data_IF_376738989238
#
_entry.id   IF_376738989238
#
_cell.length_a   1.000
_cell.length_b   1.000
_cell.length_c   1.000
_cell.angle_alpha   90.00
_cell.angle_beta   90.00
_cell.angle_gamma   90.00
#
_symmetry.space_group_name_H-M   'P 1'
#
loop_
_entity.id
_entity.type
_entity.pdbx_description
1 polymer ?
#
# COMPACT_ATOMS: atom_id res chain seq x y z
N UNK A 1 66.29 -13.59 -51.66
CA UNK A 1 65.93 -14.14 -50.81
C UNK A 1 65.79 -14.10 -49.20
N UNK A 2 66.54 -13.34 -48.84
CA UNK A 2 66.15 -12.76 -47.28
C UNK A 2 65.60 -12.18 -46.97
N UNK A 3 65.15 -11.10 -48.09
CA UNK A 3 63.74 -10.38 -47.18
C UNK A 3 62.71 -10.81 -47.64
N UNK A 4 61.91 -11.80 -48.47
CA UNK A 4 60.97 -13.17 -47.82
C UNK A 4 61.22 -13.77 -46.78
N UNK A 5 62.20 -14.10 -46.12
CA UNK A 5 62.11 -14.63 -44.87
C UNK A 5 62.02 -14.06 -44.00
N UNK A 6 62.72 -12.68 -43.75
CA UNK A 6 62.13 -12.01 -42.97
C UNK A 6 61.04 -11.46 -42.77
N UNK A 7 60.21 -11.19 -43.66
CA UNK A 7 58.75 -10.92 -43.61
C UNK A 7 57.92 -11.79 -42.82
N UNK A 8 58.19 -13.16 -43.23
CA UNK A 8 57.35 -14.85 -42.73
C UNK A 8 58.00 -14.59 -41.60
N UNK A 9 59.21 -14.85 -41.00
CA UNK A 9 59.18 -14.58 -38.92
C UNK A 9 57.94 -13.70 -38.33
N UNK A 10 58.26 -12.28 -38.98
CA UNK A 10 57.45 -11.10 -38.68
C UNK A 10 56.18 -11.51 -38.52
N UNK A 11 55.53 -12.26 -39.70
CA UNK A 11 54.25 -12.66 -39.66
C UNK A 11 53.54 -13.46 -38.85
N UNK A 12 54.86 -14.90 -38.67
CA UNK A 12 54.68 -16.13 -37.63
C UNK A 12 54.77 -15.27 -35.86
N UNK A 13 55.66 -14.50 -35.96
CA UNK A 13 55.90 -13.52 -34.67
C UNK A 13 54.84 -12.78 -33.91
N UNK A 14 54.24 -12.18 -35.46
CA UNK A 14 53.06 -11.52 -34.56
C UNK A 14 51.59 -12.47 -34.03
N UNK A 15 51.63 -13.60 -34.98
CA UNK A 15 50.77 -14.49 -35.05
C UNK A 15 50.92 -14.91 -33.80
N UNK A 16 51.93 -15.36 -33.45
CA UNK A 16 52.38 -15.89 -31.85
C UNK A 16 52.08 -15.51 -30.74
N UNK A 17 52.12 -13.66 -30.97
CA UNK A 17 52.06 -12.77 -29.96
C UNK A 17 50.71 -12.20 -29.87
N UNK A 18 49.62 -12.68 -30.74
CA UNK A 18 48.23 -12.51 -30.72
C UNK A 18 48.08 -13.63 -29.94
N UNK A 19 47.87 -15.20 -30.42
CA UNK A 19 47.26 -16.09 -29.95
C UNK A 19 47.94 -16.09 -28.42
N UNK A 20 48.93 -15.85 -27.61
CA UNK A 20 49.33 -15.57 -26.32
C UNK A 20 48.77 -14.44 -25.39
N UNK A 21 48.48 -13.56 -26.56
CA UNK A 21 46.94 -12.42 -25.95
C UNK A 21 45.61 -12.95 -26.19
N UNK A 22 45.67 -13.69 -26.58
CA UNK A 22 44.02 -14.51 -26.44
C UNK A 22 44.06 -15.60 -25.43
N UNK A 23 45.17 -16.39 -25.48
CA UNK A 23 45.25 -17.31 -24.12
C UNK A 23 45.45 -16.51 -23.08
N UNK A 24 46.26 -15.47 -22.74
CA UNK A 24 46.02 -14.11 -21.47
C UNK A 24 44.86 -14.23 -21.14
N UNK A 25 44.04 -13.39 -21.98
CA UNK A 25 42.82 -12.83 -22.03
C UNK A 25 41.54 -13.29 -21.71
N UNK A 26 41.97 -15.24 -22.20
CA UNK A 26 41.04 -16.36 -22.15
C UNK A 26 41.25 -16.74 -20.61
N UNK A 27 42.21 -16.59 -19.97
CA UNK A 27 42.73 -17.18 -18.67
C UNK A 27 42.31 -16.67 -17.83
N UNK A 28 42.56 -14.97 -17.80
CA UNK A 28 42.06 -14.37 -17.02
C UNK A 28 40.02 -13.80 -16.69
N UNK A 29 39.65 -14.13 -18.20
CA UNK A 29 38.43 -13.84 -17.76
C UNK A 29 37.41 -15.44 -17.39
N UNK A 30 38.67 -16.20 -17.54
CA UNK A 30 38.12 -17.62 -16.62
C UNK A 30 38.12 -17.69 -15.02
N UNK A 31 39.31 -16.98 -14.81
CA UNK A 31 39.61 -16.64 -13.74
C UNK A 31 38.88 -15.85 -12.63
N UNK A 32 38.17 -14.94 -13.76
CA UNK A 32 37.52 -13.77 -13.04
C UNK A 32 35.55 -13.99 -12.86
N UNK A 33 35.20 -15.32 -13.84
CA UNK A 33 34.64 -15.93 -14.00
C UNK A 33 34.25 -16.60 -12.68
N UNK A 34 35.37 -17.51 -12.58
CA UNK A 34 35.68 -18.67 -11.44
C UNK A 34 35.25 -18.35 -10.37
N UNK A 35 36.07 -16.57 -9.67
CA UNK A 35 35.86 -15.82 -8.78
C UNK A 35 34.34 -14.99 -8.49
N UNK A 36 33.63 -14.77 -9.68
CA UNK A 36 32.47 -14.01 -9.62
C UNK A 36 31.11 -15.45 -9.13
N UNK A 37 31.91 -16.51 -9.54
CA UNK A 37 30.64 -17.49 -9.71
C UNK A 37 30.71 -18.18 -7.58
N UNK A 38 32.10 -18.03 -7.37
CA UNK A 38 32.34 -18.45 -5.71
C UNK A 38 31.42 -17.04 -5.05
N UNK A 39 32.18 -16.16 -5.29
CA UNK A 39 30.93 -14.78 -4.74
C UNK A 39 29.59 -15.21 -4.48
N UNK A 40 29.09 -15.27 -5.72
CA UNK A 40 27.36 -15.35 -5.81
C UNK A 40 26.97 -16.84 -5.64
N UNK A 41 27.85 -17.85 -4.95
CA UNK A 41 27.89 -18.91 -4.53
C UNK A 41 27.04 -18.41 -2.82
N UNK A 42 28.15 -18.12 -2.28
CA UNK A 42 28.44 -17.94 -1.01
C UNK A 42 27.42 -16.58 -0.81
N UNK A 43 27.22 -15.31 -1.94
CA UNK A 43 25.69 -15.00 -1.25
C UNK A 43 24.75 -15.78 -1.13
N UNK A 44 24.38 -16.34 -2.30
CA UNK A 44 23.29 -16.84 -2.71
C UNK A 44 22.77 -18.03 -0.92
N UNK A 45 24.05 -18.93 -0.88
CA UNK A 45 23.96 -19.39 0.63
C UNK A 45 23.79 -18.55 2.36
N UNK A 46 24.57 -17.39 2.24
CA UNK A 46 23.89 -16.84 2.99
C UNK A 46 22.80 -16.25 3.09
N UNK A 47 22.13 -15.67 1.72
CA UNK A 47 20.47 -15.28 1.70
C UNK A 47 20.23 -16.55 2.07
N UNK A 48 20.32 -17.77 1.75
CA UNK A 48 19.09 -18.85 2.11
C UNK A 48 19.13 -19.11 3.62
N UNK A 49 20.64 -19.35 4.04
CA UNK A 49 20.35 -19.12 5.75
C UNK A 49 19.63 -18.02 6.36
N UNK A 50 19.71 -16.75 6.25
CA UNK A 50 19.13 -15.56 6.59
C UNK A 50 17.88 -16.02 6.36
N UNK A 51 17.43 -16.34 4.94
CA UNK A 51 15.66 -16.44 4.66
C UNK A 51 15.31 -17.27 5.57
N UNK A 52 16.32 -18.47 6.15
CA UNK A 52 15.68 -19.49 7.26
C UNK A 52 15.94 -19.08 8.61
N UNK A 53 16.32 -18.78 8.71
CA UNK A 53 16.76 -17.77 10.37
C UNK A 53 15.75 -17.00 10.55
N UNK A 54 14.98 -15.95 9.63
CA UNK A 54 14.10 -15.18 9.49
C UNK A 54 12.70 -15.99 9.61
N UNK A 55 12.19 -17.45 8.58
CA UNK A 55 10.93 -17.41 8.87
C UNK A 55 10.75 -18.26 9.81
N UNK A 56 12.07 -19.14 10.65
CA UNK A 56 11.76 -19.39 12.35
C UNK A 56 11.46 -18.48 12.99
N UNK A 57 12.13 -17.07 13.04
CA UNK A 57 11.90 -15.75 13.74
C UNK A 57 10.15 -15.25 13.86
N UNK A 58 9.74 -15.15 12.52
CA UNK A 58 8.81 -14.98 12.13
C UNK A 58 7.51 -15.93 12.62
N UNK A 59 7.49 -17.09 12.56
CA UNK A 59 6.89 -18.23 13.13
C UNK A 59 6.84 -17.73 14.83
N UNK A 60 7.82 -17.86 15.08
CA UNK A 60 7.74 -17.24 16.60
C UNK A 60 7.14 -16.15 16.41
N UNK A 61 7.46 -15.09 15.90
CA UNK A 61 6.99 -13.94 16.38
C UNK A 61 5.33 -13.65 15.95
N UNK A 62 4.93 -14.39 15.17
CA UNK A 62 3.85 -14.55 14.74
C UNK A 62 2.80 -15.57 15.95
N UNK A 63 2.95 -16.26 16.05
CA UNK A 63 2.87 -17.25 17.09
C UNK A 63 2.69 -16.22 18.50
N UNK A 64 3.48 -15.32 18.75
CA UNK A 64 3.26 -14.18 19.71
C UNK A 64 2.37 -13.48 19.71
N UNK A 65 2.27 -13.23 18.14
CA UNK A 65 1.45 -11.98 18.32
C UNK A 65 -0.40 -12.71 18.31
N UNK A 66 -0.43 -13.53 18.42
CA UNK A 66 -1.62 -14.45 18.29
C UNK A 66 -2.60 -14.84 19.87
N UNK A 67 -1.11 -14.57 20.58
CA UNK A 67 -1.56 -14.55 22.12
C UNK A 67 -1.59 -13.26 22.86
N UNK A 68 -1.25 -12.61 22.57
CA UNK A 68 -0.57 -11.23 22.68
C UNK A 68 -1.60 -9.58 23.29
N UNK A 69 -1.79 -9.45 24.05
CA UNK A 69 -2.80 -8.82 24.54
C UNK A 69 -2.49 -7.36 25.35
N UNK A 70 -3.12 -6.36 25.28
CA UNK A 70 -2.47 -4.99 26.03
C UNK A 70 -1.19 -4.21 24.85
N UNK A 71 -0.55 -3.86 25.64
CA UNK A 71 1.06 -2.68 25.44
C UNK A 71 1.72 -4.05 24.69
N UNK A 72 1.85 -5.20 24.88
CA UNK A 72 2.85 -6.02 24.14
C UNK A 72 2.57 -6.12 22.56
N UNK A 73 1.06 -5.95 22.04
CA UNK A 73 0.58 -6.09 20.79
C UNK A 73 1.21 -5.26 19.98
N UNK A 74 1.55 -4.02 20.11
CA UNK A 74 2.72 -3.12 19.21
C UNK A 74 3.92 -3.91 19.37
N UNK A 75 4.70 -4.39 20.00
CA UNK A 75 6.08 -4.56 20.27
C UNK A 75 6.02 -5.67 19.35
N UNK A 76 4.99 -6.97 19.49
CA UNK A 76 5.23 -8.04 18.97
C UNK A 76 4.99 -7.97 17.44
N UNK A 77 4.25 -6.68 16.95
CA UNK A 77 3.61 -6.61 15.51
C UNK A 77 4.90 -5.81 14.59
N UNK A 78 5.00 -4.70 15.86
CA UNK A 78 6.86 -4.55 15.06
C UNK A 78 7.68 -5.56 14.69
N UNK A 79 7.88 -6.33 15.56
CA UNK A 79 8.92 -7.64 15.48
C UNK A 79 8.55 -8.50 14.10
N UNK A 80 7.34 -8.91 13.90
CA UNK A 80 7.09 -9.50 13.02
C UNK A 80 7.42 -8.86 11.70
N UNK A 81 6.71 -7.41 11.59
CA UNK A 81 7.38 -6.70 10.31
C UNK A 81 8.42 -6.35 10.17
N UNK A 82 9.73 -5.71 10.77
CA UNK A 82 11.19 -6.21 10.99
C UNK A 82 11.82 -7.26 10.60
N UNK A 83 10.83 -8.29 11.13
CA UNK A 83 11.44 -9.99 10.48
C UNK A 83 11.37 -10.40 9.05
N UNK A 84 9.67 -10.07 8.38
CA UNK A 84 9.23 -10.06 7.17
C UNK A 84 10.01 -9.12 6.20
N UNK A 85 10.27 -8.21 6.34
CA UNK A 85 11.08 -7.00 5.56
C UNK A 85 12.47 -8.03 5.93
N UNK A 86 13.13 -8.04 6.42
CA UNK A 86 15.00 -9.18 6.91
C UNK A 86 14.41 -10.36 5.60
N UNK A 87 13.46 -10.98 5.84
CA UNK A 87 13.37 -12.20 5.00
C UNK A 87 13.05 -11.90 3.00
N UNK A 88 12.31 -10.70 3.19
CA UNK A 88 12.36 -10.06 1.95
C UNK A 88 13.45 -9.69 1.30
N UNK A 89 14.38 -8.83 1.98
CA UNK A 89 15.62 -8.54 1.76
C UNK A 89 16.35 -9.71 1.35
N UNK A 90 16.36 -11.11 2.08
CA UNK A 90 17.14 -11.91 2.31
C UNK A 90 16.52 -12.86 0.35
N UNK A 91 15.02 -13.12 0.35
CA UNK A 91 14.57 -13.28 -0.87
C UNK A 91 15.24 -12.42 -2.36
N UNK A 92 15.25 -11.34 -1.72
CA UNK A 92 16.03 -10.74 -3.28
C UNK A 92 17.16 -11.05 -3.12
N UNK A 93 17.86 -12.36 -2.88
CA UNK A 93 19.29 -12.52 -3.26
C UNK A 93 19.08 -14.11 -4.48
N UNK A 94 17.79 -14.18 -4.56
CA UNK A 94 17.50 -15.21 -5.74
C UNK A 94 16.91 -15.02 -6.57
N UNK A 95 16.61 -15.90 -8.29
CA UNK A 95 15.80 -15.36 -9.10
C UNK A 95 13.85 -15.30 -8.61
N UNK A 96 13.76 -13.49 -8.67
CA UNK A 96 12.13 -13.49 -8.17
C UNK A 96 11.19 -14.66 -8.64
N UNK A 97 11.69 -15.36 -10.33
CA UNK A 97 10.42 -16.58 -10.51
C UNK A 97 10.46 -17.72 -9.96
N UNK A 98 11.54 -17.96 -8.58
CA UNK A 98 11.62 -18.82 -7.83
C UNK A 98 11.74 -18.95 -6.43
N UNK A 99 11.27 -17.30 -6.06
CA UNK A 99 10.41 -17.34 -5.03
C UNK A 99 9.33 -16.45 -5.01
N UNK A 100 8.45 -16.63 -5.85
CA UNK A 100 7.22 -15.63 -6.03
C UNK A 100 6.03 -16.15 -4.68
N UNK A 101 6.05 -17.25 -4.82
CA UNK A 101 5.08 -17.60 -3.46
C UNK A 101 5.95 -17.18 -2.11
N UNK A 102 6.77 -17.28 -1.63
CA UNK A 102 7.55 -16.83 -0.38
C UNK A 102 7.69 -15.33 0.12
N UNK A 103 8.04 -14.82 -1.14
CA UNK A 103 7.71 -12.95 -1.56
C UNK A 103 6.27 -12.62 -1.54
N UNK A 104 5.25 -12.91 -1.68
CA UNK A 104 3.81 -12.72 -1.45
C UNK A 104 3.59 -13.06 -0.50
N UNK A 105 3.65 -14.60 0.21
CA UNK A 105 3.60 -14.44 1.86
C UNK A 105 3.96 -13.87 2.73
N UNK A 106 5.59 -13.16 2.43
CA UNK A 106 6.23 -12.65 3.36
C UNK A 106 5.69 -10.71 3.03
N UNK A 107 4.92 -10.59 2.30
CA UNK A 107 4.08 -9.11 1.96
C UNK A 107 3.15 -9.12 2.63
N UNK A 108 3.00 -10.39 2.69
CA UNK A 108 1.05 -10.53 3.06
C UNK A 108 1.05 -10.26 4.57
N UNK A 109 2.01 -11.25 5.28
CA UNK A 109 1.99 -11.06 6.63
C UNK A 109 3.13 -9.64 7.06
N UNK A 110 3.62 -9.03 6.44
CA UNK A 110 4.40 -7.57 6.51
C UNK A 110 3.11 -6.44 6.94
N UNK A 111 2.38 -6.17 5.71
CA UNK A 111 1.08 -5.78 5.62
C UNK A 111 0.06 -5.80 6.63
N UNK A 112 -0.29 -7.37 7.07
CA UNK A 112 -1.16 -7.85 7.81
C UNK A 112 -0.26 -7.35 8.94
N UNK A 113 0.70 -7.73 9.66
CA UNK A 113 1.43 -6.80 10.99
C UNK A 113 1.63 -5.68 10.88
N UNK A 114 1.58 -5.11 10.02
CA UNK A 114 1.26 -2.82 10.39
C UNK A 114 -0.57 -2.94 10.51
N UNK A 115 -0.61 -3.45 10.15
CA UNK A 115 -2.73 -3.21 10.59
C UNK A 115 -3.13 -4.50 11.30
N UNK A 116 -2.21 -5.01 12.06
CA UNK A 116 -2.99 -6.11 13.20
C UNK A 116 -3.45 -5.22 14.52
N UNK A 117 -5.24 -5.90 14.27
CA UNK A 117 -6.07 -5.37 15.31
C UNK A 117 -6.05 -5.84 16.13
N UNK A 118 -5.55 -6.81 16.83
CA UNK A 118 -6.02 -7.87 18.06
C UNK A 118 -7.28 -8.10 18.39
N UNK A 119 -8.08 -8.20 17.56
CA UNK A 119 -9.28 -9.27 17.76
C UNK A 119 -9.10 -10.64 17.39
N UNK A 120 -10.05 -11.36 17.68
CA UNK A 120 -10.14 -12.89 17.50
C UNK A 120 -9.71 -13.27 16.44
N UNK A 121 -10.31 -12.75 15.27
CA UNK A 121 -9.84 -13.20 13.99
C UNK A 121 -8.23 -12.90 13.54
N UNK A 122 -7.74 -11.49 14.03
CA UNK A 122 -6.64 -11.37 13.76
C UNK A 122 -5.62 -12.31 14.70
N UNK A 123 -6.17 -12.42 15.83
CA UNK A 123 -5.16 -13.75 16.52
C UNK A 123 -5.35 -15.12 15.86
N UNK A 124 -6.67 -15.56 15.36
CA UNK A 124 -6.70 -16.83 14.19
C UNK A 124 -5.95 -16.72 13.18
N UNK A 125 -5.93 -15.55 12.43
CA UNK A 125 -4.80 -15.08 11.11
C UNK A 125 -3.71 -15.35 11.52
N UNK A 126 -2.96 -14.44 12.76
CA UNK A 126 -1.81 -14.60 13.02
C UNK A 126 -1.56 -16.56 13.33
N UNK A 127 -1.98 -17.20 13.95
CA UNK A 127 -1.49 -18.01 14.11
C UNK A 127 -1.61 -19.39 13.00
N UNK A 128 -2.57 -19.02 11.94
CA UNK A 128 -2.31 -19.87 10.81
C UNK A 128 -1.34 -19.13 9.94
N UNK A 129 -0.93 -17.67 10.17
CA UNK A 129 0.64 -17.32 9.33
C UNK A 129 1.95 -17.67 10.22
N UNK A 130 1.47 -18.06 11.39
CA UNK A 130 2.81 -18.64 12.37
C UNK A 130 3.23 -20.14 11.70
N UNK A 131 2.04 -21.37 11.66
CA UNK A 131 2.53 -22.53 10.81
C UNK A 131 2.94 -22.65 9.91
N UNK A 132 2.14 -21.86 8.98
CA UNK A 132 2.72 -21.93 7.14
C UNK A 132 3.93 -21.38 7.72
N UNK A 133 4.76 -20.19 8.36
CA UNK A 133 6.47 -19.61 8.31
C UNK A 133 6.86 -20.79 9.07
N UNK A 134 6.83 -21.82 9.95
CA UNK A 134 7.49 -22.68 10.13
C UNK A 134 7.60 -23.92 9.11
N UNK A 135 6.23 -23.98 8.21
CA UNK A 135 6.54 -25.06 6.79
C UNK A 135 7.48 -24.77 5.91
N UNK A 136 6.79 -23.43 6.21
CA UNK A 136 8.78 -22.60 4.89
C UNK A 136 9.51 -22.84 5.66
N UNK A 137 9.95 -22.68 6.60
CA UNK A 137 10.94 -22.96 8.06
C UNK A 137 11.83 -24.36 7.50
N UNK A 138 11.11 -25.30 7.28
CA UNK A 138 11.62 -26.53 7.47
C UNK A 138 11.93 -26.96 6.56
N UNK A 139 11.00 -26.44 5.13
CA UNK A 139 11.29 -26.74 3.36
C UNK A 139 12.83 -26.09 3.68
N UNK A 140 12.84 -25.21 3.76
CA UNK A 140 14.46 -24.32 3.37
C UNK A 140 15.70 -24.75 4.24
N UNK A 141 15.51 -25.45 5.40
CA UNK A 141 16.39 -26.17 6.35
C UNK A 141 16.73 -27.42 5.65
N UNK A 142 15.67 -28.31 5.06
CA UNK A 142 15.74 -29.20 4.43
C UNK A 142 16.25 -28.57 2.89
N UNK A 143 16.17 -28.11 2.49
CA UNK A 143 17.42 -27.03 0.91
C UNK A 143 18.83 -27.15 1.51
N UNK A 144 18.89 -26.74 2.73
CA UNK A 144 19.67 -26.17 3.39
C UNK A 144 20.76 -27.51 3.55
N UNK A 145 20.35 -28.42 4.33
CA UNK A 145 20.66 -30.03 4.61
C UNK A 145 21.29 -30.29 3.61
N UNK A 146 20.46 -30.28 2.30
CA UNK A 146 20.49 -31.37 1.14
C UNK A 146 21.75 -30.44 0.23
N UNK A 147 21.90 -29.12 0.46
CA UNK A 147 23.25 -28.51 0.07
C UNK A 147 24.59 -29.32 0.66
N UNK A 148 24.25 -28.53 1.68
CA UNK A 148 25.54 -29.08 2.50
C UNK A 148 25.88 -30.96 2.43
N UNK A 149 24.52 -31.82 2.62
CA UNK A 149 25.20 -32.92 1.73
C UNK A 149 25.74 -33.11 0.39
N UNK A 150 25.56 -32.44 -0.19
CA UNK A 150 25.77 -32.89 -1.60
C UNK A 150 24.70 -33.35 -2.62
N UNK A 151 23.82 -33.38 -2.19
CA UNK A 151 22.61 -33.32 -3.00
C UNK A 151 22.38 -32.55 -3.92
N UNK A 152 22.16 -30.97 -3.55
CA UNK A 152 21.89 -29.88 -4.12
C UNK A 152 23.10 -29.08 -4.59
N UNK A 153 23.14 -28.38 -6.10
CA UNK A 153 24.19 -27.68 -6.58
C UNK A 153 23.80 -26.48 -5.79
N UNK A 154 24.41 -25.25 -5.75
CA UNK A 154 24.71 -23.68 -5.70
C UNK A 154 24.70 -23.30 -7.26
N UNK A 155 25.25 -24.20 -7.63
CA UNK A 155 25.07 -23.43 -8.87
C UNK A 155 24.36 -24.02 -10.52
N UNK A 156 23.69 -22.89 -11.22
CA UNK A 156 22.80 -23.69 -12.10
C UNK A 156 23.30 -23.94 -13.26
N UNK A 157 24.63 -24.06 -13.71
CA UNK A 157 25.22 -24.41 -14.78
C UNK A 157 26.35 -25.98 -14.07
N UNK A 158 26.37 -25.97 -13.07
CA UNK A 158 27.54 -26.93 -12.80
C UNK A 158 28.83 -26.89 -12.87
N UNK A 159 29.75 -28.04 -12.65
CA UNK A 159 30.94 -28.32 -13.34
C UNK A 159 31.15 -28.64 -14.74
N UNK A 160 31.59 -28.97 -15.53
CA UNK A 160 31.51 -29.14 -16.77
C UNK A 160 32.38 -30.41 -16.93
N UNK A 161 33.41 -31.09 -15.51
CA UNK A 161 33.53 -31.69 -14.85
C UNK A 161 32.93 -32.91 -14.37
N UNK A 162 31.73 -33.04 -14.00
CA UNK A 162 30.72 -33.40 -12.88
C UNK A 162 30.36 -34.50 -14.07
N UNK A 163 30.51 -35.77 -13.00
CA UNK A 163 29.83 -37.20 -13.68
C UNK A 163 28.47 -36.85 -13.46
N UNK A 164 27.64 -36.63 -12.29
CA UNK A 164 26.01 -36.63 -12.56
C UNK A 164 25.99 -35.13 -12.05
N UNK A 165 25.26 -34.43 -12.66
CA UNK A 165 24.78 -32.86 -12.56
C UNK A 165 23.43 -33.22 -11.59
N UNK A 166 23.78 -32.74 -10.26
CA UNK A 166 23.20 -32.47 -9.02
C UNK A 166 21.85 -31.41 -9.52
N UNK A 167 20.54 -31.87 -8.83
CA UNK A 167 19.79 -30.49 -9.56
C UNK A 167 20.40 -29.07 -8.95
N UNK A 168 19.86 -27.93 -9.28
CA UNK A 168 20.24 -26.54 -8.33
C UNK A 168 18.98 -26.53 -7.54
N UNK A 169 19.81 -25.70 -6.51
CA UNK A 169 18.87 -25.11 -5.68
C UNK A 169 17.85 -24.80 -5.44
N UNK A 170 17.74 -23.54 -5.82
CA UNK A 170 16.74 -22.76 -6.32
C UNK A 170 15.77 -23.04 -7.26
N UNK A 171 15.53 -23.96 -7.59
CA UNK A 171 14.60 -24.63 -8.55
C UNK A 171 13.27 -25.59 -6.96
N UNK A 172 13.86 -25.61 -5.77
CA UNK A 172 12.82 -26.04 -5.16
C UNK A 172 12.63 -24.83 -3.91
N UNK A 173 12.86 -23.61 -3.75
CA UNK A 173 12.74 -22.55 -3.28
C UNK A 173 10.92 -22.21 -2.96
N UNK A 174 10.46 -22.55 -4.37
CA UNK A 174 9.32 -21.87 -4.87
C UNK A 174 8.35 -23.16 -3.95
N UNK A 175 8.25 -22.69 -2.83
CA UNK A 175 7.04 -23.76 -1.50
C UNK A 175 6.30 -23.37 -1.63
N UNK A 176 5.03 -23.72 -1.89
CA UNK A 176 3.67 -23.48 -1.88
C UNK A 176 3.01 -25.15 -1.19
N UNK A 177 2.73 -25.34 -0.40
CA UNK A 177 2.35 -26.55 0.36
C UNK A 177 1.13 -27.55 -0.36
N UNK A 178 1.28 -27.44 -1.39
CA UNK A 178 0.98 -28.01 -2.68
C UNK A 178 -0.58 -27.25 -3.17
N UNK A 179 -0.56 -26.15 -2.61
CA UNK A 179 -2.17 -24.91 -2.86
C UNK A 179 -1.09 -23.93 -2.71
N UNK A 180 -1.54 -23.08 -3.89
CA UNK A 180 -1.66 -21.46 -4.17
C UNK A 180 -2.31 -21.16 -3.42
N UNK A 181 -3.38 -21.99 -3.37
CA UNK A 181 -4.98 -21.34 -2.44
C UNK A 181 -4.81 -21.39 -1.15
N UNK A 182 -3.76 -21.57 -0.23
CA UNK A 182 -3.62 -21.72 0.60
C UNK A 182 -2.82 -19.84 1.00
N UNK A 183 -2.03 -19.67 0.43
CA UNK A 183 -1.15 -18.52 0.27
C UNK A 183 -2.05 -17.62 0.16
N UNK A 184 -3.26 -17.63 -1.40
CA UNK A 184 -4.13 -16.34 -1.15
C UNK A 184 -5.01 -16.82 0.17
N UNK A 185 -5.64 -17.58 0.64
CA UNK A 185 -6.95 -17.63 1.36
C UNK A 185 -6.41 -17.03 2.54
N UNK A 186 -5.03 -17.14 2.96
CA UNK A 186 -4.43 -16.23 4.21
C UNK A 186 -4.42 -15.15 3.83
N UNK A 187 -3.76 -14.62 2.88
CA UNK A 187 -3.78 -13.24 2.24
C UNK A 187 -5.06 -12.30 2.02
N UNK A 188 -6.45 -13.17 1.99
CA UNK A 188 -7.56 -12.86 2.42
C UNK A 188 -8.01 -12.79 3.42
N UNK A 189 -7.68 -13.59 4.28
CA UNK A 189 -8.37 -13.06 6.08
C UNK A 189 -7.30 -12.27 6.43
N UNK A 190 -5.86 -11.62 6.13
CA UNK A 190 -5.28 -10.71 6.43
C UNK A 190 -6.14 -9.66 5.93
N UNK A 191 -6.30 -9.38 4.63
CA UNK A 191 -7.23 -8.49 4.03
C UNK A 191 -8.39 -8.11 4.87
N UNK A 192 -9.16 -9.33 5.16
CA UNK A 192 -10.44 -9.14 6.01
C UNK A 192 -10.04 -8.36 7.52
N UNK A 193 -9.30 -8.65 8.05
CA UNK A 193 -8.59 -7.94 9.43
C UNK A 193 -8.35 -6.59 9.25
N UNK A 194 -7.72 -6.05 7.89
CA UNK A 194 -7.30 -4.95 7.71
C UNK A 194 -8.72 -3.70 7.70
N UNK A 195 -9.73 -4.65 7.80
CA UNK A 195 -11.30 -3.57 7.37
C UNK A 195 -11.83 -3.52 7.84
N UNK A 196 -11.17 -2.87 9.57
CA UNK A 196 -12.85 -2.96 10.30
C UNK A 196 -13.29 -1.25 10.34
N UNK A 197 -13.52 -0.97 9.31
CA UNK A 197 -14.04 0.18 9.30
C UNK A 197 -15.02 1.00 10.48
N UNK A 198 -14.04 1.67 11.22
CA UNK A 198 -14.75 1.97 12.77
C UNK A 198 -15.82 2.56 12.57
N UNK A 199 -16.13 3.13 11.63
CA UNK A 199 -16.74 4.30 10.97
C UNK A 199 -18.32 3.36 11.02
N UNK A 200 -18.14 2.07 10.63
CA UNK A 200 -19.20 1.32 10.56
C UNK A 200 -19.71 0.62 11.14
N UNK A 201 -18.51 0.08 12.46
CA UNK A 201 -18.29 -0.69 13.76
C UNK A 201 -19.85 -0.34 14.54
N UNK A 202 -20.28 -1.47 14.66
CA UNK A 202 -21.47 -1.81 15.52
C UNK A 202 -22.78 -1.26 14.89
N UNK A 203 -23.04 -0.86 13.89
CA UNK A 203 -24.22 -0.64 12.94
C UNK A 203 -24.72 -1.83 12.67
N UNK A 204 -25.99 -2.28 12.89
CA UNK A 204 -26.56 -3.19 11.90
C UNK A 204 -27.10 -2.97 10.58
N UNK A 205 -26.69 -4.65 10.26
CA UNK A 205 -27.02 -4.38 8.75
C UNK A 205 -28.40 -4.36 7.86
N UNK A 206 -29.01 -3.71 7.05
CA UNK A 206 -30.41 -2.84 6.82
C UNK A 206 -29.81 -3.85 5.07
N UNK A 207 -31.47 -4.46 5.23
CA UNK A 207 -31.89 -5.53 4.07
C UNK A 207 -31.40 -4.03 2.54
N UNK A 208 -31.53 -5.19 1.09
CA UNK A 208 -31.51 -4.22 0.22
C UNK A 208 -32.79 -3.54 -0.01
N UNK A 209 -34.11 -3.81 0.61
CA UNK A 209 -35.46 -2.81 0.15
C UNK A 209 -35.36 -1.37 1.26
N UNK A 210 -34.76 -1.76 2.23
CA UNK A 210 -34.35 -0.67 3.02
C UNK A 210 -33.25 0.23 2.35
N UNK A 211 -32.80 -0.25 1.78
CA UNK A 211 -31.26 0.14 1.61
C UNK A 211 -31.94 1.38 -0.14
N UNK A 212 -33.03 0.87 -0.74
CA UNK A 212 -33.64 1.74 -1.75
C UNK A 212 -34.57 2.18 -1.63
N UNK A 213 -34.89 2.36 -0.35
CA UNK A 213 -36.16 3.55 0.44
C UNK A 213 -35.41 5.01 0.48
N UNK A 214 -33.94 4.49 1.28
CA UNK A 214 -33.24 5.43 1.56
C UNK A 214 -32.93 6.00 0.08
N UNK A 215 -32.69 5.50 -1.06
CA UNK A 215 -31.73 5.81 -1.68
C UNK A 215 -33.25 6.75 -2.65
N UNK A 216 -33.97 6.56 -2.60
CA UNK A 216 -35.37 7.23 -3.31
C UNK A 216 -35.53 8.14 -2.13
N UNK A 217 -35.34 8.29 -1.12
CA UNK A 217 -35.40 9.61 0.04
C UNK A 217 -34.50 10.70 -0.32
N UNK A 218 -33.44 9.90 -0.83
CA UNK A 218 -31.88 10.97 -0.79
C UNK A 218 -32.04 11.76 -2.04
N UNK A 219 -32.81 11.05 -3.39
CA UNK A 219 -32.13 11.43 -4.54
C UNK A 219 -34.07 11.99 -5.04
N UNK A 220 -34.96 11.50 -4.60
CA UNK A 220 -36.23 11.90 -4.88
C UNK A 220 -36.84 10.84 -6.43
N UNK A 221 -35.93 9.93 -6.46
CA UNK A 221 -36.68 8.89 -7.63
C UNK A 221 -37.47 7.48 -6.95
N UNK A 222 -38.80 7.27 -7.64
CA UNK A 222 -39.60 6.32 -6.85
C UNK A 222 -39.23 4.69 -6.78
N UNK A 223 -38.80 4.14 -5.62
CA UNK A 223 -38.16 3.03 -5.48
C UNK A 223 -38.58 1.69 -6.24
N UNK A 224 -39.73 2.11 -7.14
CA UNK A 224 -40.05 1.04 -7.98
C UNK A 224 -38.76 1.47 -9.23
N UNK A 225 -38.33 2.54 -9.76
CA UNK A 225 -37.91 3.07 -11.01
C UNK A 225 -36.13 2.74 -10.61
N UNK A 226 -35.70 1.71 -9.64
CA UNK A 226 -34.33 1.51 -8.85
C UNK A 226 -34.22 0.16 -9.92
N UNK A 227 -32.98 -0.04 -10.75
CA UNK A 227 -32.49 -0.88 -11.35
C UNK A 227 -31.24 -1.07 -10.01
N UNK A 228 -31.52 -2.46 -9.04
CA UNK A 228 -30.68 -2.89 -8.56
C UNK A 228 -29.11 -3.71 -9.01
N UNK A 229 -27.77 -3.19 -8.63
CA UNK A 229 -26.70 -3.78 -9.72
C UNK A 229 -26.37 -4.60 -8.63
N UNK A 230 -25.61 -5.98 -9.08
CA UNK A 230 -24.38 -6.22 -8.29
C UNK A 230 -24.34 -5.70 -6.63
N UNK A 231 -24.30 -6.34 -5.96
CA UNK A 231 -23.72 -5.93 -4.48
C UNK A 231 -22.02 -6.06 -4.55
N UNK A 232 -21.70 -4.89 -4.92
CA UNK A 232 -20.13 -4.38 -4.88
C UNK A 232 -19.65 -4.14 -3.34
N UNK A 233 -18.01 -5.00 -3.52
CA UNK A 233 -17.51 -5.07 -2.00
C UNK A 233 -16.51 -3.82 -2.92
N UNK A 234 -16.23 -2.47 -1.93
CA UNK A 234 -14.77 -1.73 -1.82
C UNK A 234 -14.33 -2.35 -1.01
N UNK A 235 -13.22 -2.38 -0.93
CA UNK A 235 -11.56 -2.77 -0.50
C UNK A 235 -12.15 -2.95 1.23
N UNK A 236 -12.88 -2.48 1.64
CA UNK A 236 -13.12 -2.44 3.18
C UNK A 236 -14.79 -2.81 3.61
N UNK A 237 -15.55 -2.85 2.90
CA UNK A 237 -16.99 -2.34 3.48
C UNK A 237 -17.92 -3.10 2.14
N UNK A 238 -19.10 -2.94 2.42
CA UNK A 238 -20.09 -3.73 1.10
C UNK A 238 -21.48 -2.57 1.28
N UNK A 239 -21.55 -2.55 -0.38
CA UNK A 239 -22.84 -1.29 -0.45
C UNK A 239 -23.79 -2.05 -1.40
N UNK A 240 -25.32 -1.75 -1.34
CA UNK A 240 -26.01 -1.79 -2.13
C UNK A 240 -25.66 -0.83 -2.91
N UNK A 241 -25.97 -1.14 -4.49
CA UNK A 241 -25.63 0.31 -5.80
C UNK A 241 -26.72 0.13 -6.99
N UNK A 242 -27.61 1.11 -6.40
CA UNK A 242 -28.99 1.35 -7.39
C UNK A 242 -28.57 2.22 -8.21
N UNK A 243 -29.24 2.12 -9.86
CA UNK A 243 -28.77 3.25 -10.93
C UNK A 243 -30.26 3.14 -11.55
N UNK A 244 -30.47 4.60 -12.26
CA UNK A 244 -31.67 5.43 -12.95
C UNK A 244 -31.17 5.97 -14.08
N UNK A 245 -30.95 5.73 -15.44
CA UNK A 245 -30.69 6.77 -16.25
C UNK A 245 -29.14 6.80 -15.99
N UNK A 246 -28.49 7.83 -16.15
CA UNK A 246 -27.15 8.39 -15.91
C UNK A 246 -26.79 8.40 -14.62
N UNK A 247 -28.18 8.10 -13.30
CA UNK A 247 -27.80 8.26 -11.73
C UNK A 247 -27.96 7.21 -11.73
N UNK A 248 -26.46 7.00 -10.48
CA UNK A 248 -26.13 5.79 -9.58
C UNK A 248 -26.52 6.58 -7.99
N UNK A 249 -26.52 5.34 -6.95
CA UNK A 249 -26.11 5.77 -6.02
C UNK A 249 -25.69 4.32 -4.84
N UNK A 250 -24.72 4.28 -3.92
CA UNK A 250 -24.53 3.42 -3.11
C UNK A 250 -24.97 4.02 -1.92
N UNK A 251 -25.66 2.98 -1.16
CA UNK A 251 -25.77 2.38 0.26
C UNK A 251 -24.71 1.67 0.86
N UNK A 252 -23.96 2.07 2.15
CA UNK A 252 -23.69 0.74 2.55
C UNK A 252 -24.63 -0.08 3.54
N UNK A 253 -24.34 -1.18 3.32
CA UNK A 253 -24.88 -2.42 3.47
C UNK A 253 -25.20 -2.03 5.51
N UNK A 254 -23.94 -1.68 6.07
CA UNK A 254 -24.22 -1.72 7.76
C UNK A 254 -24.83 -0.30 7.68
N UNK A 255 -26.02 -0.27 8.57
CA UNK A 255 -25.95 1.11 9.01
C UNK A 255 -27.08 2.14 7.94
N UNK A 256 -26.88 1.46 7.03
CA UNK A 256 -27.44 2.28 5.73
C UNK A 256 -26.94 3.68 5.19
N UNK A 257 -25.29 3.71 5.32
CA UNK A 257 -24.93 4.85 5.33
C UNK A 257 -24.76 5.41 3.61
N UNK A 258 -25.20 6.68 3.29
CA UNK A 258 -24.36 7.00 1.68
C UNK A 258 -23.18 7.04 1.55
N UNK A 259 -22.76 6.30 0.96
CA UNK A 259 -21.41 6.19 0.24
C UNK A 259 -21.22 7.27 -0.65
N UNK A 260 -22.39 6.73 -1.65
CA UNK A 260 -21.72 7.74 -3.28
C UNK A 260 -23.16 8.10 -3.88
N UNK A 261 -23.01 9.22 -4.74
CA UNK A 261 -24.04 9.75 -5.17
C UNK A 261 -23.45 10.11 -6.99
N UNK A 262 -23.80 9.94 -7.93
CA UNK A 262 -23.69 10.04 -9.20
C UNK A 262 -24.94 11.07 -10.30
N UNK A 263 -25.52 12.04 -10.21
CA UNK A 263 -26.62 12.45 -10.70
C UNK A 263 -26.23 13.42 -11.74
N UNK A 264 -25.92 13.47 -12.62
CA UNK A 264 -25.64 14.57 -13.64
C UNK A 264 -26.45 15.58 -13.57
N UNK A 265 -26.52 16.71 -13.10
CA UNK A 265 -27.35 17.84 -12.77
C UNK A 265 -27.57 18.74 -14.47
N UNK A 266 -28.61 19.49 -14.57
CA UNK A 266 -28.98 19.99 -15.14
C UNK A 266 -27.42 20.81 -15.78
N UNK A 267 -27.30 21.30 -17.00
CA UNK A 267 -25.62 22.20 -17.21
C UNK A 267 -26.65 23.21 -18.25
N UNK A 268 -26.92 24.73 -17.30
CA UNK A 268 -28.08 25.00 -18.48
C UNK A 268 -27.62 27.02 -17.95
N UNK A 269 -27.69 27.21 -16.89
CA UNK A 269 -27.43 28.52 -16.04
C UNK A 269 -27.15 28.51 -14.99
N UNK A 270 -25.88 29.51 -14.74
CA UNK A 270 -25.70 29.93 -13.06
C UNK A 270 -26.56 30.30 -12.52
N UNK A 271 -27.17 29.85 -11.36
CA UNK A 271 -28.30 30.44 -10.83
C UNK A 271 -27.34 30.79 -9.29
N UNK A 272 -26.68 29.60 -8.67
CA UNK A 272 -26.01 29.57 -7.50
C UNK A 272 -24.86 30.18 -7.30
N UNK A 273 -24.87 30.90 -6.50
CA UNK A 273 -23.02 31.45 -6.47
C UNK A 273 -22.18 29.98 -5.99
N UNK A 274 -20.83 30.50 -5.40
CA UNK A 274 -19.89 29.67 -5.10
C UNK A 274 -20.42 29.23 -3.53
N UNK A 275 -20.52 30.83 -2.94
CA UNK A 275 -21.08 30.04 -1.52
C UNK A 275 -22.40 29.79 -1.38
N UNK A 276 -22.97 29.70 -1.91
CA UNK A 276 -24.35 29.01 -1.70
C UNK A 276 -24.07 27.97 -1.99
N UNK A 277 -23.08 27.16 -3.04
CA UNK A 277 -22.82 26.10 -3.44
C UNK A 277 -22.15 25.46 -1.79
N UNK A 278 -21.28 26.09 -1.32
CA UNK A 278 -20.56 25.53 -0.07
C UNK A 278 -21.80 25.20 1.07
N UNK A 279 -22.53 26.70 1.15
CA UNK A 279 -23.65 26.22 2.29
C UNK A 279 -24.68 24.64 2.02
N UNK A 280 -25.13 24.74 0.81
CA UNK A 280 -25.49 23.48 0.12
C UNK A 280 -24.50 22.00 0.30
N UNK A 281 -23.37 22.20 0.36
CA UNK A 281 -22.79 20.93 0.25
C UNK A 281 -22.79 20.96 2.29
N UNK A 282 -22.46 21.50 2.81
CA UNK A 282 -22.17 21.70 4.40
C UNK A 282 -23.71 21.17 4.80
N UNK A 283 -24.42 21.64 4.59
CA UNK A 283 -25.87 21.45 4.76
C UNK A 283 -26.73 19.46 4.51
N UNK A 284 -25.75 19.22 3.27
CA UNK A 284 -26.17 18.08 2.78
C UNK A 284 -25.65 17.20 3.66
N UNK A 285 -23.79 17.30 3.82
CA UNK A 285 -22.89 16.59 4.63
C UNK A 285 -23.85 16.43 6.26
N UNK A 286 -23.94 17.40 6.80
CA UNK A 286 -24.51 17.20 8.37
C UNK A 286 -25.82 16.49 8.13
N UNK A 287 -26.88 16.23 6.96
CA UNK A 287 -27.98 15.62 7.03
C UNK A 287 -27.89 14.03 6.87
N UNK A 288 -26.58 13.94 6.42
CA UNK A 288 -26.37 12.21 5.87
C UNK A 288 -25.66 12.22 6.91
N UNK A 289 -24.92 12.66 8.13
CA UNK A 289 -24.51 12.37 9.41
C UNK A 289 -22.82 12.61 9.16
N UNK A 290 -22.31 12.95 8.27
CA UNK A 290 -20.70 13.05 8.16
C UNK A 290 -20.50 15.18 8.72
N UNK A 291 -20.63 14.72 9.67
CA UNK A 291 -19.99 15.94 11.24
C UNK A 291 -18.84 16.43 11.35
N UNK A 292 -18.77 17.80 11.62
CA UNK A 292 -17.54 18.56 12.16
C UNK A 292 -16.61 18.32 11.04
N UNK A 293 -17.06 18.41 9.93
CA UNK A 293 -16.08 18.74 8.43
C UNK A 293 -15.67 19.80 8.27
N UNK A 294 -14.33 20.20 7.43
CA UNK A 294 -13.92 21.09 6.92
C UNK A 294 -13.49 21.15 5.81
N UNK A 295 -13.64 22.41 5.17
CA UNK A 295 -13.13 22.41 3.87
C UNK A 295 -11.51 22.96 3.33
N UNK A 296 -11.14 21.73 2.90
CA UNK A 296 -9.55 21.92 2.73
C UNK A 296 -9.35 21.70 1.16
N UNK A 297 -10.33 21.95 0.27
CA UNK A 297 -9.89 22.17 -1.67
C UNK A 297 -11.45 22.34 -1.92
N UNK A 298 -11.23 22.86 -2.96
CA UNK A 298 -12.22 23.54 -4.11
C UNK A 298 -11.81 23.68 -5.18
N UNK A 299 -12.76 23.52 -6.39
CA UNK A 299 -12.74 23.87 -7.46
C UNK A 299 -14.09 24.61 -8.15
N UNK A 300 -14.37 24.98 -9.37
CA UNK A 300 -15.47 25.85 -10.04
C UNK A 300 -15.36 25.73 -11.10
N UNK A 301 -16.09 24.87 -11.55
CA UNK A 301 -16.38 24.87 -12.89
C UNK A 301 -17.22 25.66 -13.44
N UNK A 302 -17.75 25.87 -14.89
CA UNK A 302 -18.54 26.66 -15.24
C UNK A 302 -19.86 26.30 -14.89
N UNK A 303 -20.38 25.11 -14.92
CA UNK A 303 -21.66 24.84 -14.16
C UNK A 303 -21.59 24.43 -12.42
N UNK A 304 -20.17 23.79 -11.93
CA UNK A 304 -20.61 23.37 -11.27
C UNK A 304 -19.21 23.31 -10.31
N UNK A 305 -18.96 23.73 -8.39
CA UNK A 305 -18.65 23.58 -7.68
C UNK A 305 -18.02 22.62 -6.78
N UNK A 306 -17.09 22.22 -6.92
CA UNK A 306 -16.37 20.62 -6.10
C UNK A 306 -15.47 21.24 -4.81
N UNK A 307 -16.32 20.79 -3.59
CA UNK A 307 -15.48 20.76 -2.39
C UNK A 307 -14.93 19.49 -2.30
N UNK A 308 -13.73 19.83 -1.44
CA UNK A 308 -13.20 18.23 -0.91
C UNK A 308 -12.89 18.78 0.84
N UNK A 309 -13.78 18.04 1.56
CA UNK A 309 -13.84 17.78 3.17
C UNK A 309 -13.30 16.68 3.51
N UNK A 310 -12.74 17.32 4.94
CA UNK A 310 -12.02 16.48 5.73
C UNK A 310 -12.70 16.08 7.45
N UNK A 311 -12.67 14.94 8.19
CA UNK A 311 -13.01 15.58 9.12
C UNK A 311 -12.13 16.00 10.36
N UNK A 312 -12.81 17.24 11.44
CA UNK A 312 -12.15 17.50 12.06
C UNK A 312 -12.36 17.02 13.95
N UNK A 313 -11.48 16.24 14.27
CA UNK A 313 -11.79 15.38 15.76
C UNK A 313 -10.83 15.78 16.63
N UNK A 314 -11.23 15.83 17.92
CA UNK A 314 -10.27 16.69 18.64
C UNK A 314 -9.58 18.02 18.65
N UNK A 315 -9.70 18.69 17.63
CA UNK A 315 -8.70 19.83 17.27
C UNK A 315 -7.69 18.86 15.93
N UNK A 316 -7.62 17.25 15.33
CA UNK A 316 -6.95 16.89 14.16
C UNK A 316 -7.74 17.05 13.27
N UNK A 317 -7.39 17.45 12.03
CA UNK A 317 -7.44 17.20 10.92
C UNK A 317 -7.57 15.59 10.17
N UNK A 318 -8.21 14.75 9.80
CA UNK A 318 -7.81 13.38 9.13
C UNK A 318 -8.11 14.00 7.48
N UNK A 319 -6.52 13.71 6.86
CA UNK A 319 -6.67 14.18 5.90
C UNK A 319 -6.96 13.21 5.29
N UNK A 320 -6.53 11.70 5.57
CA UNK A 320 -7.23 9.99 4.47
C UNK A 320 -8.76 9.88 4.63
N UNK A 321 -9.57 10.95 5.43
CA UNK A 321 -10.78 10.62 5.74
C UNK A 321 -11.69 11.01 4.99
N UNK A 322 -11.12 11.48 3.68
CA UNK A 322 -11.80 12.45 2.99
C UNK A 322 -13.71 12.36 2.08
N UNK A 323 -14.02 13.55 1.78
CA UNK A 323 -15.34 13.10 1.18
C UNK A 323 -15.40 14.57 0.27
N UNK A 324 -15.85 14.02 -0.77
CA UNK A 324 -15.67 14.86 -2.23
C UNK A 324 -17.33 14.89 -2.78
N UNK A 325 -17.64 16.47 -2.43
CA UNK A 325 -19.23 16.49 -3.41
C UNK A 325 -18.72 18.04 -4.20
N UNK A 326 -19.83 17.51 -5.25
CA UNK A 326 -19.95 18.32 -6.43
C UNK A 326 -21.21 18.70 -6.09
N UNK A 327 -21.85 20.64 -6.35
CA UNK A 327 -22.75 20.96 -6.31
C UNK A 327 -23.42 21.55 -7.58
N UNK A 328 -24.38 21.04 -8.24
CA UNK A 328 -24.93 21.80 -9.48
C UNK A 328 -25.15 23.41 -9.34
N UNK A 329 -24.40 24.18 -10.23
CA UNK A 329 -24.56 25.93 -9.70
C UNK A 329 -26.01 26.49 -10.31
N UNK A 330 -26.56 25.49 -11.26
CA UNK A 330 -27.87 25.56 -12.13
C UNK A 330 -29.01 25.07 -11.25
N UNK A 331 -29.01 24.10 -10.48
CA UNK A 331 -30.14 23.31 -9.52
C UNK A 331 -29.83 23.56 -8.07
N UNK A 332 -28.66 24.01 -7.58
CA UNK A 332 -28.11 23.42 -6.21
C UNK A 332 -28.43 21.89 -5.46
N UNK A 333 -28.90 21.13 -6.37
CA UNK A 333 -28.11 19.52 -6.15
C UNK A 333 -27.20 18.91 -6.19
N UNK A 334 -27.17 18.04 -5.92
CA UNK A 334 -25.50 17.28 -5.42
C UNK A 334 -25.38 16.64 -6.95
N UNK A 335 -24.56 16.40 -7.77
CA UNK A 335 -24.24 16.35 -8.86
C UNK A 335 -23.18 14.96 -8.43
N UNK A 336 -22.33 15.18 -7.50
CA UNK A 336 -21.86 14.24 -7.28
C UNK A 336 -21.18 14.04 -5.93
N UNK A 337 -20.90 12.99 -5.00
CA UNK A 337 -20.59 12.16 -3.61
C UNK A 337 -20.10 11.48 -3.43
N UNK A 338 -18.48 11.43 -3.00
CA UNK A 338 -18.13 10.03 -2.29
C UNK A 338 -17.18 10.53 -1.27
N UNK A 339 -17.82 9.79 -0.62
CA UNK A 339 -17.36 9.45 1.18
C UNK A 339 -16.53 8.11 1.03
N UNK A 340 -16.42 7.27 0.04
CA UNK A 340 -15.41 5.94 0.64
C UNK A 340 -14.11 5.99 1.61
N UNK A 341 -13.55 7.09 1.18
CA UNK A 341 -12.12 7.05 1.62
C UNK A 341 -12.63 7.64 3.54
N UNK A 342 -13.45 8.39 3.68
CA UNK A 342 -14.32 9.16 5.22
C UNK A 342 -14.82 7.75 5.49
N UNK A 343 -15.35 6.98 4.89
CA UNK A 343 -16.33 5.45 5.57
C UNK A 343 -14.72 4.68 5.97
N UNK A 344 -13.44 4.42 5.03
CA UNK A 344 -12.87 3.21 5.08
C UNK A 344 -11.57 4.47 6.38
N UNK A 345 -11.22 5.09 6.70
CA UNK A 345 -10.63 5.37 7.28
C UNK A 345 -10.69 6.52 8.16
N UNK A 346 -12.12 6.51 8.20
CA UNK A 346 -12.14 7.59 9.45
C UNK A 346 -12.17 6.57 11.50
N UNK A 347 -11.81 7.21 11.96
CA UNK A 347 -11.44 6.70 13.65
C UNK A 347 -12.39 7.98 14.71
N UNK A 348 -12.34 7.54 15.60
CA UNK A 348 -13.04 8.12 16.64
C UNK A 348 -11.88 8.41 18.08
N UNK A 349 -11.04 7.29 17.98
CA UNK A 349 -9.77 7.70 18.94
C UNK A 349 -8.42 8.09 18.73
N UNK A 350 -8.11 9.98 18.62
CA UNK A 350 -7.86 10.53 17.71
C UNK A 350 -7.10 11.40 19.36
N UNK A 351 -5.72 11.08 19.70
CA UNK A 351 -5.17 12.37 20.49
C UNK A 351 -5.85 13.67 20.52
N UNK A 352 -5.93 13.96 21.41
CA UNK A 352 -5.74 15.84 21.32
C UNK A 352 -5.21 16.37 21.82
N UNK A 353 -4.66 17.39 20.78
CA UNK A 353 -3.42 18.19 20.40
C UNK A 353 -2.76 19.07 21.81
N UNK A 354 -1.74 18.80 21.99
CA UNK A 354 -1.03 20.07 22.48
C UNK A 354 -0.71 21.09 21.69
N UNK A 355 -0.56 22.60 22.79
CA UNK A 355 -0.48 24.01 21.89
C UNK A 355 0.56 23.99 20.24
N UNK A 356 0.09 24.22 19.34
CA UNK A 356 0.96 24.38 18.04
C UNK A 356 2.19 25.23 18.55
N UNK A 357 3.55 24.23 18.23
CA UNK A 357 4.67 25.34 18.18
C UNK A 357 4.75 26.20 17.18
N UNK A 358 5.66 27.41 17.37
CA UNK A 358 6.53 28.57 16.37
C UNK A 358 6.74 27.97 15.59
N UNK A 359 6.27 27.19 14.11
CA UNK A 359 6.83 26.81 13.07
C UNK A 359 7.18 27.70 11.80
N UNK A 360 7.19 29.08 12.07
CA UNK A 360 7.53 29.91 11.20
C UNK A 360 8.96 30.32 10.34
N UNK A 361 9.77 29.60 12.09
CA UNK A 361 10.81 29.84 11.18
C UNK A 361 11.50 28.06 10.00
N UNK A 362 11.02 27.44 10.15
CA UNK A 362 10.53 26.11 9.27
C UNK A 362 10.24 26.46 7.89
N UNK A 363 9.42 27.75 7.78
CA UNK A 363 8.84 27.90 6.32
C UNK A 363 9.81 28.80 5.76
N UNK A 364 9.99 28.75 4.27
CA UNK A 364 10.69 29.45 3.17
C UNK A 364 10.19 30.62 3.72
N UNK A 365 10.95 31.93 3.51
CA UNK A 365 10.89 33.16 3.74
C UNK A 365 9.67 33.94 2.86
N UNK A 366 9.70 33.41 1.47
CA UNK A 366 9.11 33.71 0.61
C UNK A 366 6.97 33.05 0.46
N UNK A 367 7.16 32.67 1.56
CA UNK A 367 5.81 31.72 2.09
C UNK A 367 5.12 32.89 3.30
N UNK A 368 4.18 33.64 2.99
CA UNK A 368 3.73 34.09 4.06
C UNK A 368 2.58 32.68 5.03
N UNK A 369 2.58 32.91 6.39
CA UNK A 369 1.72 31.73 6.74
C UNK A 369 0.49 32.32 6.97
N UNK A 370 -0.91 31.57 7.32
CA UNK A 370 -2.02 32.03 7.15
C UNK A 370 -2.63 31.02 8.29
N UNK A 371 -2.34 30.17 8.30
CA UNK A 371 -2.97 29.41 9.41
C UNK A 371 -2.40 27.73 9.83
N UNK A 372 -2.68 27.07 10.64
CA UNK A 372 -1.70 25.54 11.41
C UNK A 372 -3.05 25.23 11.59
N UNK A 373 -2.53 23.72 11.14
CA UNK A 373 -3.42 22.79 11.59
C UNK A 373 -2.67 21.55 12.13
N UNK A 374 -3.03 20.71 12.79
CA UNK A 374 -2.69 19.25 13.62
C UNK A 374 -3.17 18.45 12.53
N UNK A 375 -2.77 17.56 11.78
CA UNK A 375 -3.58 16.81 10.47
C UNK A 375 -2.73 15.25 10.62
N UNK A 376 -3.67 14.48 10.42
CA UNK A 376 -3.15 12.68 9.85
C UNK A 376 -3.29 13.14 8.63
N UNK A 377 -1.62 12.63 7.69
CA UNK A 377 -1.74 12.43 6.31
C UNK A 377 -1.27 11.31 6.48
N UNK A 378 -1.32 10.43 5.06
CA UNK A 378 -0.57 9.31 4.59
C UNK A 378 0.95 9.78 3.60
N UNK A 379 1.91 9.91 4.20
CA UNK A 379 3.17 10.22 3.30
C UNK A 379 4.07 9.03 3.44
N UNK A 380 4.07 8.66 2.13
CA UNK A 380 5.11 7.67 1.97
C UNK A 380 4.75 5.82 2.26
N UNK A 381 3.22 6.01 2.00
CA UNK A 381 2.65 4.93 2.57
C UNK A 381 2.51 4.82 4.22
N UNK A 382 2.77 5.53 4.79
CA UNK A 382 2.88 5.47 6.40
C UNK A 382 1.76 6.53 6.89
N UNK A 383 0.72 6.58 7.59
CA UNK A 383 0.18 7.45 8.63
C UNK A 383 1.18 8.08 9.39
N UNK A 384 1.10 9.83 9.45
CA UNK A 384 1.97 10.54 9.87
C UNK A 384 1.17 11.48 10.63
N UNK A 385 1.49 12.16 12.13
CA UNK A 385 1.40 13.22 12.61
C UNK A 385 1.77 14.54 12.47
N UNK A 386 1.36 15.50 11.59
CA UNK A 386 1.80 16.66 11.14
C UNK A 386 1.20 17.74 11.35
N UNK A 387 1.92 19.04 11.47
CA UNK A 387 1.54 20.36 11.19
C UNK A 387 1.66 20.95 9.66
N UNK A 388 0.09 21.12 9.52
CA UNK A 388 -0.42 21.35 8.25
C UNK A 388 -0.39 23.06 8.08
N UNK A 389 0.64 23.71 7.80
CA UNK A 389 0.55 25.31 7.10
C UNK A 389 0.06 25.61 6.25
N UNK A 390 -0.77 26.27 5.98
CA UNK A 390 -1.75 26.98 5.16
C UNK A 390 -1.26 28.04 4.68
N UNK A 391 0.10 28.50 3.61
CA UNK A 391 0.89 29.32 3.35
C UNK A 391 0.42 29.99 1.57
N UNK A 392 0.93 31.45 1.98
CA UNK A 392 0.69 32.04 0.76
C UNK A 392 1.53 32.30 -0.02
N UNK A 393 1.53 32.06 -1.52
CA UNK A 393 2.57 32.45 -2.15
C UNK A 393 2.55 32.92 -3.47
N UNK A 394 2.12 34.22 -3.79
CA UNK A 394 1.18 35.41 -4.36
C UNK A 394 -0.33 35.11 -4.27
N UNK A 395 -0.60 34.68 -5.56
CA UNK A 395 -2.23 34.83 -5.53
C UNK A 395 -2.30 32.72 -5.09
N UNK A 396 -1.12 32.37 -4.78
CA UNK A 396 -1.27 30.81 -4.88
C UNK A 396 -1.76 30.78 -3.01
N UNK A 397 -2.06 29.83 -2.92
CA UNK A 397 -2.20 28.72 -1.59
C UNK A 397 -1.68 27.60 -1.63
N UNK A 398 -0.29 27.49 -0.96
CA UNK A 398 0.37 26.55 -0.62
C UNK A 398 0.19 25.54 1.15
N UNK A 399 0.05 24.45 0.58
CA UNK A 399 -0.03 23.40 1.97
C UNK A 399 1.35 22.89 2.34
N UNK A 400 1.93 23.07 3.52
CA UNK A 400 3.44 22.88 3.78
C UNK A 400 3.10 21.45 5.09
N UNK A 401 3.18 20.33 4.72
CA UNK A 401 3.40 20.01 5.57
C UNK A 401 4.35 19.26 6.25
N UNK A 402 4.58 19.82 7.57
CA UNK A 402 5.87 19.24 8.50
C UNK A 402 5.50 18.21 9.48
N UNK A 403 6.62 17.64 9.90
CA UNK A 403 6.25 16.31 10.44
C UNK A 403 6.19 17.00 12.43
N UNK A 404 5.24 16.37 12.65
CA UNK A 404 5.28 16.96 14.29
C UNK A 404 6.54 16.55 15.06
N UNK A 405 7.54 15.48 15.08
CA UNK A 405 8.35 15.10 15.84
C UNK A 405 9.93 15.98 15.67
N UNK A 406 9.84 15.90 13.95
CA UNK A 406 11.52 16.72 13.45
C UNK A 406 11.30 17.68 13.57
N UNK A 407 10.52 18.52 13.00
CA UNK A 407 9.80 19.66 12.52
C UNK A 407 10.57 20.01 11.37
N UNK A 408 10.71 19.03 10.44
CA UNK A 408 11.16 18.76 8.89
C UNK A 408 9.68 19.17 8.13
N UNK A 409 9.62 19.76 7.08
CA UNK A 409 9.20 19.73 6.17
C UNK A 409 9.05 18.43 5.70
N UNK A 410 8.00 17.99 4.65
CA UNK A 410 7.91 16.47 4.40
C UNK A 410 7.75 16.28 3.52
N UNK A 411 6.32 16.84 2.84
CA UNK A 411 5.44 17.37 1.68
C UNK A 411 4.92 18.89 1.65
N UNK A 412 5.01 19.71 0.20
CA UNK A 412 4.28 20.95 0.14
C UNK A 412 3.86 20.84 -1.13
N UNK A 413 2.14 21.68 -1.23
CA UNK A 413 1.50 20.78 -2.30
C UNK A 413 1.16 22.30 -2.50
N UNK A 414 0.71 22.70 -3.75
CA UNK A 414 -0.35 23.96 -3.94
C UNK A 414 -1.48 23.46 -4.06
N UNK A 415 -2.90 24.41 -4.11
CA UNK A 415 -4.17 23.93 -3.54
C UNK A 415 -5.08 23.13 -5.47
N UNK A 416 -4.01 24.09 -6.28
CA UNK A 416 -4.57 23.70 -7.29
C UNK A 416 -5.15 22.75 -7.63
N UNK A 417 -4.65 21.02 -7.03
CA UNK A 417 -5.21 20.24 -7.83
C UNK A 417 -6.17 19.38 -6.99
N UNK A 418 -7.35 18.93 -6.93
CA UNK A 418 -8.02 17.86 -6.31
C UNK A 418 -7.41 17.03 -6.93
N UNK A 419 -6.76 15.42 -5.82
CA UNK A 419 -6.45 14.31 -6.96
C UNK A 419 -7.06 13.68 -7.90
N UNK A 420 -6.96 13.68 -9.05
CA UNK A 420 -7.71 13.21 -9.94
C UNK A 420 -8.44 11.50 -9.94
#
# INVERSE_FOLDING_TARGET
MAVKRRKFIRTVSYLIAVCVVFAVAGNFSRSAKASYEDTLEKVRFEGLNSLCEYMHELSGGLSLLAVSSGESVADSSYYVSARAVGALGSAGCFNSEKTVNISHFLKTVYDFSQSFSGDDIARETAAKFSDYAEEVYYHLSDITAAILGGAYSLSEYGSPYARNKQPYFENYLDYSNGSEDEIFALAASAQATVSNCEFLNGKETISAEKAKQKASEIIGIDAVLWRENVNKSENSFEVYSFTHGDTAIDICKSGGVLCRVISPGPSAERIYSYDDALLKAEDFLSRYGYKNMKVMGSETGEFTACFLFVPEINGVLLMNASVQIEVCLSSGGISFFDASDYIKNFRYDIYSTDEIPDISGVLPSNLALENVFVCFEEINGREKVCYLAVCRYGSDEVYVYIDRFSLKVIKTLIKNTLPN
#
